data_IF_847044145854
#
_entry.id   IF_847044145854
#
_cell.length_a   1.000
_cell.length_b   1.000
_cell.length_c   1.000
_cell.angle_alpha   90.00
_cell.angle_beta   90.00
_cell.angle_gamma   90.00
#
_symmetry.space_group_name_H-M   'P 1'
#
loop_
_entity.id
_entity.type
_entity.pdbx_description
1 polymer ?
#
# COMPACT_ATOMS: atom_id res chain seq x y z
N UNK A 1 27.40 6.76 9.72
CA UNK A 1 27.10 6.31 8.17
C UNK A 1 25.51 5.91 7.76
N UNK A 2 25.26 5.87 6.85
CA UNK A 2 24.12 5.59 6.16
C UNK A 2 24.22 4.62 4.64
N UNK A 3 23.59 3.50 4.36
CA UNK A 3 23.64 3.60 3.05
C UNK A 3 22.22 2.35 2.96
N UNK A 4 22.20 2.36 1.67
CA UNK A 4 21.18 1.76 1.04
C UNK A 4 21.22 0.88 -0.54
N UNK A 5 21.36 -0.03 -1.25
CA UNK A 5 21.58 -0.34 -1.78
C UNK A 5 20.90 -0.25 -3.06
N UNK A 6 19.48 -0.25 -2.80
CA UNK A 6 18.44 0.52 -4.40
C UNK A 6 18.27 1.64 -4.22
N UNK A 7 17.09 2.09 -4.88
CA UNK A 7 16.48 3.62 -4.94
C UNK A 7 15.27 3.26 -3.84
N UNK A 8 15.00 4.46 -3.25
CA UNK A 8 13.68 3.99 -2.19
C UNK A 8 12.34 5.54 -2.45
N UNK A 9 11.31 5.05 -2.39
CA UNK A 9 10.57 6.52 -2.14
C UNK A 9 10.23 7.02 -0.76
N UNK A 10 9.98 8.09 -0.89
CA UNK A 10 9.24 9.29 0.40
C UNK A 10 8.08 9.92 -0.24
N UNK A 11 7.54 11.08 0.36
CA UNK A 11 6.90 11.85 0.67
C UNK A 11 7.35 13.23 0.44
N UNK A 12 7.36 14.19 -0.49
CA UNK A 12 7.78 15.59 -0.07
C UNK A 12 6.97 16.63 0.29
N UNK A 13 7.09 17.43 0.69
CA UNK A 13 6.72 18.92 1.34
C UNK A 13 4.96 19.55 0.13
N UNK A 14 5.08 18.46 -1.02
CA UNK A 14 4.06 18.68 -1.52
C UNK A 14 2.91 17.49 -1.73
N UNK A 15 3.20 16.88 -1.13
CA UNK A 15 2.66 15.21 -0.70
C UNK A 15 2.78 14.57 -2.17
N UNK A 16 3.80 14.16 -2.98
CA UNK A 16 4.22 13.34 -3.75
C UNK A 16 5.31 12.45 -3.80
N UNK A 17 5.21 11.47 -3.67
CA UNK A 17 5.84 10.04 -3.45
C UNK A 17 7.13 10.31 -4.55
N UNK A 18 8.04 10.63 -4.10
CA UNK A 18 9.28 10.91 -4.89
C UNK A 18 10.55 9.89 -5.26
N UNK A 19 11.45 9.95 -5.82
CA UNK A 19 12.26 8.77 -5.94
C UNK A 19 13.49 9.61 -5.40
N UNK A 20 14.17 8.49 -4.62
CA UNK A 20 15.79 8.87 -3.60
C UNK A 20 16.48 7.84 -4.34
N UNK A 21 17.65 8.23 -4.71
CA UNK A 21 18.42 7.41 -5.27
C UNK A 21 19.44 6.35 -4.59
N UNK A 22 19.98 5.46 -4.39
CA UNK A 22 20.58 4.22 -3.85
C UNK A 22 21.57 5.16 -3.09
N UNK A 23 22.18 5.15 -1.49
CA UNK A 23 22.84 5.61 -1.22
C UNK A 23 22.88 7.11 -0.18
N UNK A 24 21.35 7.48 -0.27
CA UNK A 24 20.95 8.42 -0.64
C UNK A 24 19.83 8.22 0.79
N UNK A 25 20.32 9.13 2.03
CA UNK A 25 19.16 9.02 3.08
C UNK A 25 17.97 10.15 2.39
N UNK A 26 16.87 9.23 3.10
CA UNK A 26 15.21 10.17 2.84
C UNK A 26 15.11 11.26 3.66
N UNK A 27 15.70 12.26 3.54
CA UNK A 27 15.47 13.36 4.42
C UNK A 27 14.49 14.37 4.15
N UNK A 28 13.62 14.90 5.11
CA UNK A 28 12.77 15.61 4.85
C UNK A 28 11.34 14.90 4.26
N UNK A 29 11.18 13.91 4.85
CA UNK A 29 9.65 12.53 4.33
C UNK A 29 8.96 13.83 5.03
N UNK A 30 7.45 13.54 4.23
CA UNK A 30 6.31 14.42 5.26
C UNK A 30 4.83 13.67 4.96
N UNK A 31 4.37 13.82 6.14
CA UNK A 31 3.22 13.14 6.53
C UNK A 31 1.94 13.98 6.35
N UNK A 32 0.95 13.90 6.14
CA UNK A 32 -0.29 13.75 5.95
C UNK A 32 -1.03 14.11 7.02
N UNK A 33 -0.99 15.51 8.03
CA UNK A 33 -1.53 15.42 9.46
C UNK A 33 -3.25 15.41 9.15
N UNK A 34 -4.30 15.37 7.96
CA UNK A 34 -5.44 16.09 7.96
C UNK A 34 -5.75 17.38 7.49
N UNK A 35 -4.76 18.34 7.70
CA UNK A 35 -4.56 19.50 7.23
C UNK A 35 -3.33 20.35 6.94
N UNK A 36 -2.28 19.76 6.70
CA UNK A 36 -0.83 20.19 6.01
C UNK A 36 0.23 18.54 5.96
N UNK A 37 0.85 19.23 4.95
CA UNK A 37 2.09 18.33 4.99
C UNK A 37 3.12 18.61 6.21
N UNK A 38 3.55 17.73 6.48
CA UNK A 38 4.37 17.94 7.96
C UNK A 38 5.50 16.65 7.88
N UNK A 39 6.61 17.65 7.96
CA UNK A 39 8.24 17.25 8.03
C UNK A 39 8.43 16.76 9.28
N UNK A 40 8.43 15.12 9.17
CA UNK A 40 8.83 14.25 10.14
C UNK A 40 9.99 13.62 9.95
N UNK A 41 11.03 14.49 8.88
CA UNK A 41 12.58 14.53 8.82
C UNK A 41 13.15 12.68 8.23
N UNK A 42 14.01 12.21 8.80
CA UNK A 42 14.40 10.80 8.26
C UNK A 42 13.31 9.90 8.49
N UNK A 43 12.91 9.32 6.90
CA UNK A 43 12.57 7.85 7.00
C UNK A 43 13.41 6.92 6.67
N UNK A 44 13.07 6.19 7.81
CA UNK A 44 14.52 4.94 7.47
C UNK A 44 13.33 3.42 7.61
N UNK A 45 13.96 2.87 6.97
CA UNK A 45 13.08 1.40 7.09
C UNK A 45 14.37 0.10 7.00
N UNK A 46 14.60 -0.32 8.26
CA UNK A 46 15.61 -0.83 8.51
C UNK A 46 15.89 -2.34 7.49
N UNK A 47 14.38 -2.84 6.97
CA UNK A 47 13.93 -4.23 6.55
C UNK A 47 14.04 -3.93 5.16
N UNK A 48 14.43 -4.80 4.28
CA UNK A 48 14.16 -4.85 3.18
C UNK A 48 12.83 -5.50 3.02
N UNK A 49 12.61 -4.64 1.74
CA UNK A 49 11.16 -4.86 1.01
C UNK A 49 10.78 -5.44 -0.40
N UNK A 50 9.99 -6.39 -0.62
CA UNK A 50 9.81 -7.04 -1.65
C UNK A 50 8.31 -6.58 -2.58
N UNK A 51 7.74 -5.74 -3.41
CA UNK A 51 6.85 -5.67 -4.09
C UNK A 51 6.53 -7.10 -5.01
N UNK A 52 5.68 -7.89 -4.71
CA UNK A 52 5.45 -9.02 -5.32
C UNK A 52 4.55 -9.14 -6.30
N UNK A 53 3.71 -8.01 -6.29
CA UNK A 53 3.00 -7.23 -7.86
C UNK A 53 3.61 -7.02 -8.61
N UNK A 54 3.91 -7.87 -10.21
CA UNK A 54 4.49 -7.33 -11.01
C UNK A 54 4.00 -6.42 -11.96
N UNK A 55 3.54 -5.43 -11.88
CA UNK A 55 2.55 -4.70 -12.58
C UNK A 55 1.74 -3.28 -11.52
N UNK A 56 2.95 -2.81 -10.84
CA UNK A 56 1.84 -1.55 -9.88
C UNK A 56 1.10 -0.72 -10.01
N UNK A 57 1.92 -0.13 -11.22
CA UNK A 57 0.79 1.40 -11.70
C UNK A 57 0.45 1.09 -12.92
N UNK A 58 0.15 -0.46 -13.80
CA UNK A 58 -0.16 -0.76 -14.68
C UNK A 58 -1.12 -1.70 -15.02
N UNK A 59 -2.77 -1.00 -14.86
CA UNK A 59 -3.82 -1.41 -14.21
C UNK A 59 -4.57 -2.39 -15.81
N UNK A 60 -3.96 -1.82 -16.79
CA UNK A 60 -4.36 -2.14 -18.15
C UNK A 60 -4.77 -3.58 -18.77
N UNK A 61 -5.64 -4.05 -19.17
CA UNK A 61 -5.98 -5.50 -19.44
C UNK A 61 -5.00 -5.86 -20.62
N UNK A 62 -3.98 -5.04 -21.34
CA UNK A 62 -3.41 -5.46 -22.37
C UNK A 62 -1.75 -6.01 -21.88
N UNK A 63 -1.72 -5.91 -20.83
CA UNK A 63 -0.66 -6.55 -19.98
C UNK A 63 -0.99 -8.41 -19.31
N UNK A 64 -1.84 -8.81 -19.77
CA UNK A 64 -2.25 -9.96 -19.27
C UNK A 64 -2.04 -10.35 -17.80
N UNK A 65 -1.78 -9.56 -16.59
CA UNK A 65 -1.57 -9.57 -15.45
C UNK A 65 -3.16 -8.98 -14.92
N UNK A 66 -3.38 -7.63 -15.18
CA UNK A 66 -4.37 -7.06 -14.74
C UNK A 66 -5.53 -7.61 -15.49
N UNK A 67 -6.95 -8.09 -15.18
CA UNK A 67 -7.89 -8.38 -15.27
C UNK A 67 -8.90 -8.51 -15.02
N UNK A 68 -10.18 -7.97 -14.91
CA UNK A 68 -11.38 -7.90 -14.51
C UNK A 68 -11.79 -9.38 -14.60
N UNK A 69 -12.36 -9.81 -13.86
CA UNK A 69 -12.72 -11.02 -13.77
C UNK A 69 -14.36 -11.11 -14.34
N UNK A 70 -15.09 -10.22 -14.60
CA UNK A 70 -16.43 -9.85 -15.76
C UNK A 70 -15.96 -8.53 -16.31
N UNK A 71 -17.40 -8.18 -16.62
CA UNK A 71 -17.39 -7.19 -17.70
C UNK A 71 -16.82 -5.62 -16.95
N UNK A 72 -16.64 -5.42 -15.96
CA UNK A 72 -16.07 -4.60 -15.58
C UNK A 72 -15.24 -3.69 -16.14
N UNK A 73 -14.94 -2.49 -16.15
CA UNK A 73 -14.12 -1.70 -17.16
C UNK A 73 -13.08 -1.06 -15.82
N UNK A 74 -12.24 -0.60 -16.88
CA UNK A 74 -10.68 -0.52 -16.14
C UNK A 74 -9.92 0.85 -17.10
N UNK A 75 -9.92 2.10 -17.04
CA UNK A 75 -9.40 3.01 -17.76
C UNK A 75 -8.32 4.28 -17.14
N UNK A 76 -7.42 4.37 -17.99
CA UNK A 76 -6.34 5.36 -17.46
C UNK A 76 -6.72 6.14 -17.54
N UNK A 77 -6.85 7.45 -16.53
CA UNK A 77 -7.32 8.90 -16.47
C UNK A 77 -6.52 9.77 -15.89
N UNK A 78 -5.76 10.31 -17.93
CA UNK A 78 -4.97 11.45 -18.17
C UNK A 78 -4.71 12.65 -17.70
N UNK A 79 -5.82 12.88 -16.96
CA UNK A 79 -6.19 14.48 -16.07
C UNK A 79 -6.40 14.35 -14.70
N UNK A 80 -6.13 13.13 -13.80
CA UNK A 80 -6.08 12.78 -12.50
C UNK A 80 -4.55 12.66 -11.99
N UNK A 81 -3.95 13.65 -11.11
CA UNK A 81 -2.68 13.52 -10.64
C UNK A 81 -2.83 12.21 -9.67
N UNK A 82 -2.04 11.62 -9.87
CA UNK A 82 -1.49 10.16 -9.09
C UNK A 82 -0.42 10.61 -7.79
N UNK A 83 -0.34 9.99 -7.07
CA UNK A 83 0.70 10.25 -5.93
C UNK A 83 1.89 10.51 -5.81
N UNK A 84 2.23 9.91 -7.33
CA UNK A 84 4.18 10.22 -7.90
C UNK A 84 3.79 11.63 -8.40
N UNK A 85 2.93 12.41 -8.37
CA UNK A 85 2.56 13.49 -8.95
C UNK A 85 2.52 13.26 -10.79
N UNK A 86 2.29 11.97 -11.53
CA UNK A 86 1.71 11.89 -12.98
C UNK A 86 0.57 11.60 -12.71
N UNK A 87 -0.01 11.20 -13.95
CA UNK A 87 -1.56 10.78 -14.59
C UNK A 87 -1.42 9.67 -15.07
N UNK A 88 -1.09 8.65 -13.91
CA UNK A 88 -1.09 7.41 -14.45
C UNK A 88 -1.95 6.39 -13.57
N UNK A 89 -2.92 7.62 -12.89
CA UNK A 89 -4.26 6.93 -11.89
C UNK A 89 -5.18 5.81 -13.15
N UNK A 90 -6.08 5.09 -12.62
CA UNK A 90 -7.10 4.25 -13.36
C UNK A 90 -8.03 4.40 -12.55
N UNK A 91 -9.36 4.72 -13.37
CA UNK A 91 -10.84 4.15 -13.06
C UNK A 91 -11.36 3.23 -13.13
N UNK A 92 -11.14 2.44 -11.72
CA UNK A 92 -12.35 1.05 -12.13
C UNK A 92 -13.62 1.45 -11.69
N UNK A 93 -14.15 0.69 -12.49
CA UNK A 93 -15.84 1.28 -12.42
C UNK A 93 -16.25 -0.73 -12.76
N UNK A 94 -16.89 -1.45 -11.41
CA UNK A 94 -17.24 -2.49 -11.71
C UNK A 94 -19.11 -1.85 -11.81
N UNK A 95 -18.97 -3.59 -12.82
CA UNK A 95 -20.37 -3.81 -13.31
C UNK A 95 -21.66 -3.79 -12.72
N UNK A 96 -23.02 -3.64 -13.80
CA UNK A 96 -24.30 -3.10 -13.10
C UNK A 96 -24.55 -4.83 -12.90
N UNK A 97 -25.05 -4.77 -11.67
CA UNK A 97 -26.25 -5.74 -10.47
C UNK A 97 -25.29 -7.45 -11.01
N UNK A 98 -24.17 -7.23 -10.86
CA UNK A 98 -22.73 -8.30 -10.62
C UNK A 98 -22.71 -8.73 -9.08
N UNK A 99 -23.56 -10.23 -9.10
CA UNK A 99 -22.79 -10.99 -7.88
C UNK A 99 -21.85 -12.15 -8.27
N UNK A 100 -20.50 -10.89 -8.24
CA UNK A 100 -19.47 -12.02 -9.01
C UNK A 100 -17.81 -11.06 -8.53
N UNK A 101 -17.22 -11.66 -8.87
CA UNK A 101 -15.50 -11.06 -8.72
C UNK A 101 -15.57 -10.08 -9.62
N UNK A 102 -15.68 -8.83 -9.74
CA UNK A 102 -15.82 -7.35 -10.38
C UNK A 102 -14.54 -6.61 -9.86
N UNK A 103 -13.56 -7.20 -9.50
CA UNK A 103 -12.30 -6.67 -9.11
C UNK A 103 -11.18 -7.00 -10.35
N UNK A 104 -9.97 -6.12 -10.37
CA UNK A 104 -8.90 -6.60 -10.71
C UNK A 104 -8.06 -7.49 -10.05
N UNK A 105 -7.33 -8.09 -10.99
CA UNK A 105 -6.19 -9.20 -10.37
C UNK A 105 -4.68 -9.29 -10.76
N UNK A 106 -4.23 -10.07 -10.01
CA UNK A 106 -3.21 -10.12 -10.85
C UNK A 106 -2.50 -11.45 -9.67
N UNK A 107 -1.31 -12.58 -10.59
CA UNK A 107 -1.13 -13.26 -10.16
C UNK A 107 0.39 -13.07 -9.27
N UNK A 108 0.22 -13.38 -8.09
CA UNK A 108 1.58 -13.08 -7.77
C UNK A 108 1.95 -14.59 -6.55
N UNK A 109 2.89 -14.54 -7.08
CA UNK A 109 3.35 -16.03 -5.95
C UNK A 109 3.66 -15.51 -4.10
N UNK A 110 2.48 -16.29 -3.22
CA UNK A 110 2.20 -15.82 -2.46
C UNK A 110 3.06 -17.02 -1.28
N UNK A 111 3.87 -17.14 -1.24
CA UNK A 111 4.30 -18.89 -0.12
C UNK A 111 3.36 -18.39 1.36
N UNK A 112 2.74 -19.80 1.40
CA UNK A 112 1.71 -19.97 2.43
C UNK A 112 2.85 -19.77 4.00
N UNK A 113 2.28 -20.05 4.92
CA UNK A 113 3.17 -19.93 6.39
C UNK A 113 3.95 -18.31 6.85
N UNK A 114 3.22 -17.13 5.58
CA UNK A 114 4.24 -15.61 6.34
C UNK A 114 2.57 -14.63 6.32
N UNK A 115 3.74 -14.01 6.75
CA UNK A 115 2.60 -12.48 7.09
C UNK A 115 2.55 -11.85 6.13
N UNK A 116 1.88 -11.64 4.77
CA UNK A 116 1.51 -10.85 3.99
C UNK A 116 0.63 -9.26 4.27
N UNK A 117 0.95 -8.34 3.90
CA UNK A 117 -0.10 -6.68 3.56
C UNK A 117 0.07 -6.44 2.15
N UNK A 118 -1.08 -6.46 1.90
CA UNK A 118 -1.22 -5.98 0.14
C UNK A 118 -2.07 -4.54 0.78
N UNK A 119 -1.38 -3.13 -0.17
CA UNK A 119 -1.96 -2.14 0.04
C UNK A 119 -2.06 -1.33 -1.57
N UNK A 120 -3.24 -0.63 -1.27
CA UNK A 120 -3.33 0.15 -2.94
C UNK A 120 -3.41 1.87 -2.24
N UNK A 121 -3.36 2.59 -3.07
CA UNK A 121 -3.72 3.67 -3.25
C UNK A 121 -5.26 4.34 -4.02
N UNK A 122 -6.32 5.08 -3.05
CA UNK A 122 -7.56 4.65 -3.79
C UNK A 122 -8.04 6.23 -3.43
N UNK A 123 -8.71 7.22 -4.58
CA UNK A 123 -9.51 8.77 -4.71
C UNK A 123 -10.64 8.42 -5.33
N UNK A 124 -11.99 9.12 -4.75
CA UNK A 124 -12.65 9.10 -5.07
C UNK A 124 -13.32 10.09 -6.34
N UNK A 125 -13.49 9.76 -7.39
CA UNK A 125 -13.71 11.16 -8.79
C UNK A 125 -14.55 11.69 -7.91
N UNK A 126 -14.50 13.14 -9.22
CA UNK A 126 -15.51 14.50 -8.75
C UNK A 126 -16.94 13.79 -8.85
N UNK A 127 -17.45 13.03 -9.58
CA UNK A 127 -18.88 12.09 -9.84
C UNK A 127 -18.67 10.93 -10.23
N UNK A 128 -20.03 10.45 -9.75
CA UNK A 128 -20.02 8.76 -9.79
C UNK A 128 -19.18 8.40 -9.28
N UNK A 129 -18.78 8.86 -8.19
CA UNK A 129 -17.78 8.15 -6.61
C UNK A 129 -18.36 7.01 -5.98
N UNK A 130 -17.67 5.65 -6.47
CA UNK A 130 -18.23 4.83 -5.21
C UNK A 130 -17.56 5.33 -3.65
N UNK A 131 -17.65 4.44 -2.60
CA UNK A 131 -17.20 4.72 -1.89
C UNK A 131 -16.55 4.27 -0.58
N UNK A 132 -16.61 2.91 -1.60
CA UNK A 132 -15.90 1.66 -0.95
C UNK A 132 -14.65 1.12 -1.84
N UNK A 133 -13.76 1.18 -1.35
CA UNK A 133 -12.13 0.74 -1.77
C UNK A 133 -12.43 -0.84 -1.14
N UNK A 134 -11.69 -1.64 -2.33
CA UNK A 134 -11.98 -2.97 -2.03
C UNK A 134 -10.44 -3.52 -1.59
N UNK A 135 -9.51 -4.48 -1.40
CA UNK A 135 -8.45 -5.25 -1.51
C UNK A 135 -8.68 -6.58 -1.06
N UNK A 136 -8.05 -7.21 -1.89
CA UNK A 136 -8.49 -8.80 -1.55
C UNK A 136 -7.22 -9.70 -1.67
N UNK A 137 -7.05 -11.20 -1.04
CA UNK A 137 -6.47 -12.23 -1.53
C UNK A 137 -7.80 -13.10 -1.97
N UNK A 138 -6.79 -14.11 -2.76
CA UNK A 138 -8.27 -15.56 -2.86
C UNK A 138 -6.89 -16.31 -3.93
N UNK A 139 -7.62 -18.16 -4.13
CA UNK A 139 -7.02 -18.62 -5.05
C UNK A 139 -7.94 -19.11 -5.81
N UNK A 140 -9.05 -18.39 -6.35
CA UNK A 140 -9.80 -18.75 -7.89
C UNK A 140 -10.92 -19.47 -7.02
N UNK A 141 -10.83 -20.13 -6.45
CA UNK A 141 -12.01 -21.51 -5.54
C UNK A 141 -12.41 -21.64 -4.56
N UNK A 142 -12.39 -20.25 -4.39
CA UNK A 142 -13.43 -19.13 -3.15
C UNK A 142 -12.69 -19.11 -1.45
N UNK A 143 -11.73 -19.70 -1.55
CA UNK A 143 -10.48 -19.29 -0.69
C UNK A 143 -10.05 -17.82 -1.05
N UNK A 144 -10.65 -17.08 0.31
CA UNK A 144 -9.70 -15.88 0.15
C UNK A 144 -9.78 -14.77 1.67
N UNK A 145 -9.25 -13.37 1.38
CA UNK A 145 -9.23 -12.94 2.78
C UNK A 145 -10.09 -11.02 1.76
N UNK A 146 -10.63 -10.56 2.52
CA UNK A 146 -11.11 -9.25 2.09
C UNK A 146 -10.82 -8.07 3.27
N UNK A 147 -10.46 -6.68 2.99
CA UNK A 147 -11.29 -5.73 3.43
C UNK A 147 -11.78 -4.66 2.85
N UNK A 148 -12.45 -4.11 3.03
CA UNK A 148 -13.17 -2.80 2.28
C UNK A 148 -13.31 -1.58 3.34
N UNK A 149 -12.69 -0.46 2.73
CA UNK A 149 -12.70 0.54 3.14
C UNK A 149 -13.45 1.71 2.48
N UNK A 150 -13.66 2.33 3.63
CA UNK A 150 -15.22 3.55 3.48
C UNK A 150 -14.46 4.82 3.15
N UNK A 151 -14.43 5.06 2.26
CA UNK A 151 -13.46 7.00 1.87
C UNK A 151 -14.29 8.18 2.09
N UNK A 152 -15.72 7.71 2.35
CA UNK A 152 -16.20 8.87 3.05
C UNK A 152 -16.35 9.19 4.11
N UNK A 153 -15.84 7.88 5.08
CA UNK A 153 -15.86 7.82 6.55
C UNK A 153 -14.56 7.48 7.02
N UNK A 154 -13.40 7.46 5.99
CA UNK A 154 -12.09 7.32 6.45
C UNK A 154 -11.78 5.87 7.57
N UNK A 155 -12.43 5.02 7.30
CA UNK A 155 -12.75 4.02 7.81
C UNK A 155 -12.74 2.51 7.13
N UNK A 156 -12.33 1.51 8.50
CA UNK A 156 -12.47 0.41 7.81
C UNK A 156 -13.98 -0.39 8.11
N UNK A 157 -14.78 -0.60 6.91
CA UNK A 157 -16.22 -1.20 6.98
C UNK A 157 -16.35 -2.98 7.34
N UNK A 158 -15.36 -3.97 6.95
CA UNK A 158 -15.38 -4.64 6.74
C UNK A 158 -13.98 -5.67 6.74
N UNK A 159 -14.00 -6.46 7.67
CA UNK A 159 -12.70 -7.35 6.71
C UNK A 159 -13.24 -8.99 6.86
N UNK A 160 -12.86 -9.78 6.06
CA UNK A 160 -13.60 -11.35 6.04
C UNK A 160 -12.37 -12.19 5.20
N UNK A 161 -12.87 -13.22 5.97
CA UNK A 161 -11.41 -14.56 5.91
C UNK A 161 -12.45 -16.22 5.28
N UNK A 162 -11.93 -16.87 4.55
CA UNK A 162 -12.24 -18.46 4.22
C UNK A 162 -11.32 -19.02 5.97
N UNK A 163 -12.15 -19.02 6.87
CA UNK A 163 -11.41 -20.04 8.02
C UNK A 163 -10.14 -20.71 7.75
N UNK A 164 -9.99 -21.46 6.90
CA UNK A 164 -8.71 -22.45 6.80
C UNK A 164 -7.89 -21.69 5.49
N UNK A 165 -7.91 -20.38 4.85
CA UNK A 165 -7.03 -20.22 4.03
C UNK A 165 -6.62 -18.75 4.34
N UNK A 166 -6.60 -17.61 5.42
CA UNK A 166 -6.04 -16.81 6.16
C UNK A 166 -6.95 -16.37 7.60
N UNK A 167 -5.96 -15.51 7.97
CA UNK A 167 -6.44 -14.44 9.12
C UNK A 167 -6.27 -13.01 8.92
N UNK A 168 -6.96 -12.38 8.70
CA UNK A 168 -7.11 -10.85 8.66
C UNK A 168 -5.97 -10.30 10.23
N UNK A 169 -4.72 -9.96 9.87
CA UNK A 169 -4.72 -9.39 11.86
C UNK A 169 -4.10 -7.86 11.74
N UNK A 170 -4.55 -7.44 10.36
CA UNK A 170 -4.82 -5.70 10.31
C UNK A 170 -5.32 -5.09 9.13
N UNK A 171 -5.90 -4.17 9.47
CA UNK A 171 -6.56 -3.39 8.26
C UNK A 171 -6.43 -1.69 8.67
N UNK A 172 -6.14 -1.07 7.71
CA UNK A 172 -5.97 0.18 8.00
C UNK A 172 -6.59 1.29 6.47
N UNK A 173 -6.30 2.40 7.05
CA UNK A 173 -6.89 3.56 5.91
C UNK A 173 -5.79 4.81 6.35
N UNK A 174 -5.14 5.23 5.69
CA UNK A 174 -4.36 6.18 5.65
C UNK A 174 -4.48 7.16 4.51
N UNK A 175 -4.98 8.98 5.48
CA UNK A 175 -5.08 10.20 3.82
C UNK A 175 -3.36 10.23 3.74
N UNK A 176 -3.34 10.27 2.15
CA UNK A 176 -1.92 10.09 1.63
C UNK A 176 -2.15 11.65 1.32
N UNK A 177 -2.76 12.28 1.47
CA UNK A 177 -3.45 13.61 1.33
C UNK A 177 -4.04 13.93 -0.44
N UNK A 178 -3.98 15.31 -0.72
CA UNK A 178 -4.47 15.37 -2.30
C UNK A 178 -6.11 14.58 -2.70
N UNK A 179 -6.37 13.81 -1.19
CA UNK A 179 -7.47 13.40 -1.49
C UNK A 179 -7.45 12.07 -2.22
N UNK A 180 -6.45 11.35 -1.72
CA UNK A 180 -5.74 10.39 -2.05
C UNK A 180 -5.71 9.41 -0.38
N UNK A 181 -6.10 8.25 -0.22
CA UNK A 181 -6.00 7.60 0.45
C UNK A 181 -5.06 5.83 0.37
N UNK A 182 -4.34 5.49 1.13
CA UNK A 182 -3.87 4.32 1.23
C UNK A 182 -4.52 3.26 2.17
N UNK A 183 -4.76 2.62 1.51
CA UNK A 183 -5.99 1.46 2.20
C UNK A 183 -4.55 0.12 2.12
N UNK A 184 -4.45 -0.22 3.21
CA UNK A 184 -4.10 -1.64 3.44
C UNK A 184 -4.77 -2.64 4.31
N UNK A 185 -4.00 -4.18 4.23
CA UNK A 185 -4.64 -5.15 4.97
C UNK A 185 -3.31 -6.05 4.96
N UNK A 186 -3.55 -7.07 6.41
CA UNK A 186 -2.66 -7.69 6.70
C UNK A 186 -2.98 -9.06 6.84
N UNK A 187 -2.68 -10.19 6.29
CA UNK A 187 -3.11 -11.71 6.81
C UNK A 187 -2.10 -12.73 7.11
N UNK A 188 -2.18 -13.67 8.15
CA UNK A 188 -1.40 -14.79 8.06
C UNK A 188 -2.13 -15.92 7.22
N UNK A 189 -1.29 -16.01 6.42
CA UNK A 189 -1.22 -16.47 4.53
C UNK A 189 -1.23 -17.81 5.43
N UNK A 190 -2.52 -18.94 5.16
CA UNK A 190 -2.69 -20.42 6.08
C UNK A 190 -2.67 -21.49 4.92
N UNK A 191 -2.91 -20.91 2.89
CA UNK A 191 -2.79 -21.77 2.02
C UNK A 191 -2.89 -21.10 1.08
N UNK A 192 -2.22 -21.62 -0.31
CA UNK A 192 -2.18 -21.72 -1.75
C UNK A 192 -3.09 -19.99 -2.17
N UNK A 193 -2.99 -19.50 -1.69
CA UNK A 193 -4.02 -17.69 -2.21
C UNK A 193 -2.38 -17.49 -3.02
N UNK A 194 -2.73 -17.22 -4.73
CA UNK A 194 -1.75 -16.54 -5.45
C UNK A 194 -2.29 -15.07 -6.04
N UNK A 195 -3.29 -15.08 -5.98
CA UNK A 195 -4.34 -14.02 -6.63
C UNK A 195 -4.14 -12.66 -5.67
N UNK A 196 -4.40 -11.47 -6.13
CA UNK A 196 -4.54 -9.79 -5.04
C UNK A 196 -5.51 -9.05 -6.27
N UNK A 197 -6.77 -8.56 -5.45
CA UNK A 197 -7.39 -7.76 -5.76
C UNK A 197 -7.38 -6.44 -5.54
N UNK A 198 -8.04 -5.43 -6.47
CA UNK A 198 -8.16 -4.01 -6.43
C UNK A 198 -8.97 -3.55 -7.31
N UNK A 199 -9.97 -3.13 -6.30
CA UNK A 199 -11.22 -2.57 -6.71
C UNK A 199 -11.86 -1.56 -6.26
N UNK A 200 -13.46 -1.09 -6.45
CA UNK A 200 -14.52 -0.46 -5.38
C UNK A 200 -15.55 -1.43 -5.61
N UNK A 201 -16.14 -0.96 -4.56
CA UNK A 201 -18.10 -1.78 -4.19
C UNK A 201 -18.73 -0.37 -4.16
N UNK A 202 -20.06 -0.61 -4.23
CA UNK A 202 -21.27 0.26 -4.03
C UNK A 202 -22.13 0.32 -2.40
N UNK A 203 -21.19 -1.48 -1.99
CA UNK A 203 -21.98 -2.11 -0.44
C UNK A 203 -20.49 -1.71 0.31
N UNK A 204 -20.45 -2.13 1.74
CA UNK A 204 -20.13 -1.88 2.41
C UNK A 204 -19.38 -3.28 2.49
N UNK A 205 -20.17 -4.37 2.34
CA UNK A 205 -19.36 -5.50 2.65
C UNK A 205 -20.27 -7.05 2.19
N UNK A 206 -19.64 -8.18 1.53
CA UNK A 206 -20.28 -9.32 1.06
C UNK A 206 -19.53 -10.25 1.64
N UNK A 207 -20.40 -10.37 3.02
CA UNK A 207 -19.69 -11.94 3.41
C UNK A 207 -18.58 -12.88 3.71
N UNK A 208 -17.77 -13.24 4.77
CA UNK A 208 -16.88 -13.34 5.57
C UNK A 208 -15.78 -13.19 4.91
N UNK A 209 -15.75 -13.55 3.12
CA UNK A 209 -14.55 -14.16 2.64
C UNK A 209 -14.85 -13.93 1.13
N UNK A 210 -15.93 -13.15 0.99
CA UNK A 210 -17.14 -13.33 -0.59
C UNK A 210 -16.13 -12.33 -1.09
N UNK A 211 -15.13 -12.36 -2.40
CA UNK A 211 -14.90 -11.43 -3.21
C UNK A 211 -16.20 -10.92 -4.01
N UNK A 212 -17.05 -11.06 -3.79
CA UNK A 212 -18.35 -10.57 -4.76
C UNK A 212 -18.50 -8.87 -4.34
N UNK A 213 -18.17 -8.24 -5.38
CA UNK A 213 -18.39 -6.65 -5.03
C UNK A 213 -19.83 -6.21 -5.64
N UNK A 214 -20.58 -5.29 -5.36
CA UNK A 214 -21.37 -5.07 -6.54
C UNK A 214 -21.11 -3.87 -7.03
N UNK A 215 -21.67 -3.11 -8.42
CA UNK A 215 -21.32 -2.19 -9.37
C UNK A 215 -22.84 -1.91 -9.78
N UNK A 216 -23.01 -0.43 -10.01
CA UNK A 216 -24.21 0.15 -10.76
C UNK A 216 -23.79 -0.15 -12.74
N UNK A 217 -22.15 -0.19 -13.02
CA UNK A 217 -21.92 -0.01 -14.09
C UNK A 217 -21.39 1.58 -14.57
N UNK A 218 -21.81 2.45 -13.44
CA UNK A 218 -21.53 4.01 -13.80
C UNK A 218 -20.30 4.60 -12.93
N UNK A 219 -20.63 3.85 -11.70
CA UNK A 219 -19.97 4.34 -10.27
C UNK A 219 -18.54 4.05 -10.42
N UNK A 220 -17.13 4.46 -10.21
CA UNK A 220 -15.80 4.98 -9.99
C UNK A 220 -14.89 4.70 -9.25
N UNK A 221 -14.00 4.26 -8.89
CA UNK A 221 -13.18 4.50 -7.93
C UNK A 221 -11.78 4.85 -8.62
N UNK A 222 -10.90 5.36 -8.04
CA UNK A 222 -9.65 5.80 -9.02
C UNK A 222 -8.51 4.56 -7.91
N UNK A 223 -7.88 3.81 -8.38
CA UNK A 223 -6.52 3.17 -8.09
C UNK A 223 -5.72 3.44 -8.84
N UNK A 224 -4.25 3.30 -7.59
CA UNK A 224 -2.90 3.71 -8.09
C UNK A 224 -2.07 2.90 -7.18
N UNK A 225 -1.04 2.20 -7.55
CA UNK A 225 0.23 1.92 -6.88
C UNK A 225 -0.29 0.66 -5.92
N UNK A 226 -0.74 -0.76 -6.45
CA UNK A 226 -0.78 -1.94 -5.72
C UNK A 226 0.70 -2.44 -5.19
N UNK A 227 0.91 -2.63 -4.44
CA UNK A 227 1.80 -3.12 -3.40
C UNK A 227 1.12 -4.72 -2.74
N UNK A 228 2.03 -5.82 -2.66
CA UNK A 228 2.01 -6.89 -1.96
C UNK A 228 3.20 -7.54 -1.33
N UNK A 229 3.37 -7.50 -0.37
CA UNK A 229 5.10 -7.71 0.42
C UNK A 229 5.28 -8.72 1.43
N UNK A 230 5.59 -9.14 2.07
CA UNK A 230 5.96 -9.79 3.08
C UNK A 230 5.84 -8.86 4.69
N UNK A 231 5.48 -9.26 5.34
CA UNK A 231 5.59 -7.90 6.15
C UNK A 231 3.57 -7.65 7.54
N UNK A 232 4.05 -7.21 8.58
CA UNK A 232 2.99 -7.19 8.98
C UNK A 232 2.27 -5.58 8.74
N UNK A 233 3.19 -5.00 7.97
CA UNK A 233 2.70 -3.12 7.78
C UNK A 233 3.18 -2.77 6.20
N UNK A 234 2.50 -1.84 5.83
CA UNK A 234 2.54 -1.55 4.29
C UNK A 234 3.91 -0.92 4.41
N UNK A 235 5.60 -0.96 3.54
CA UNK A 235 6.02 -0.30 3.36
C UNK A 235 6.08 1.05 2.65
N UNK A 236 7.11 1.93 2.68
CA UNK A 236 6.75 3.06 1.80
C UNK A 236 6.62 2.65 0.31
N UNK A 237 6.64 3.24 -0.57
CA UNK A 237 5.69 2.40 -2.00
C UNK A 237 7.23 1.87 -2.72
N UNK A 238 7.27 0.79 -3.13
CA UNK A 238 7.96 0.03 -4.28
C UNK A 238 7.21 0.03 -5.27
N UNK A 239 7.25 0.82 -6.48
CA UNK A 239 7.13 0.72 -8.38
C UNK A 239 7.45 -0.73 -8.78
N UNK A 240 6.87 -1.23 -9.68
CA UNK A 240 7.37 -2.34 -10.36
C UNK A 240 6.83 -2.35 -11.63
N UNK A 241 7.48 -2.54 -12.67
CA UNK A 241 7.08 -2.57 -14.23
C UNK A 241 7.51 -3.36 -14.90
N UNK A 242 6.79 -4.81 -14.86
CA UNK A 242 7.13 -6.25 -15.20
C UNK A 242 7.73 -7.44 -14.45
N UNK A 243 8.03 -6.77 -13.54
CA UNK A 243 8.64 -8.02 -12.33
C UNK A 243 8.26 -7.41 -10.97
N UNK A 244 9.03 -8.07 -10.23
CA UNK A 244 8.50 -7.63 -8.78
C UNK A 244 9.87 -6.83 -8.25
N UNK A 245 9.96 -6.13 -7.55
CA UNK A 245 11.03 -5.15 -7.07
C UNK A 245 11.52 -5.01 -5.64
N UNK A 246 12.57 -5.29 -5.08
CA UNK A 246 12.68 -4.79 -3.54
C UNK A 246 13.56 -3.23 -3.66
N UNK A 247 12.95 -3.13 -2.20
CA UNK A 247 14.00 -1.82 -1.69
C UNK A 247 14.91 -2.53 -0.86
N UNK A 248 15.74 -2.06 -0.78
CA UNK A 248 16.91 -2.81 -0.21
C UNK A 248 17.05 -1.92 1.49
N UNK A 249 17.05 -2.90 2.51
CA UNK A 249 17.10 -1.70 4.04
C UNK A 249 18.32 -1.08 4.05
N UNK A 250 18.03 -0.07 4.52
CA UNK A 250 18.75 0.79 5.32
C UNK A 250 19.30 0.86 6.01
N UNK A 251 20.60 1.16 6.17
CA UNK A 251 21.69 0.54 6.99
C UNK A 251 21.84 2.21 7.69
N UNK A 252 21.76 2.94 9.13
CA UNK A 252 22.50 3.69 10.41
C UNK A 252 22.86 3.26 10.96
N UNK A 253 24.51 3.75 11.05
CA UNK A 253 25.29 3.74 11.64
C UNK A 253 25.61 4.79 12.48
N UNK A 254 26.14 4.97 13.84
CA UNK A 254 26.30 6.11 14.52
C UNK A 254 27.83 5.74 15.36
N UNK A 255 29.08 6.32 14.71
CA UNK A 255 30.22 6.26 15.74
C UNK A 255 30.41 6.16 17.10
N UNK A 256 30.38 5.16 17.69
CA UNK A 256 30.28 5.42 19.00
C UNK A 256 30.96 6.77 19.90
N UNK A 257 32.29 7.26 19.23
CA UNK A 257 32.85 8.53 19.37
C UNK A 257 31.94 9.46 19.10
N UNK A 258 30.52 9.70 18.25
CA UNK A 258 29.96 10.87 18.10
C UNK A 258 28.38 10.68 18.82
N UNK A 259 28.30 9.70 20.10
CA UNK A 259 27.26 9.32 21.11
C UNK A 259 27.79 10.25 22.54
N UNK A 260 27.20 10.96 22.44
CA UNK A 260 27.06 11.49 24.02
C UNK A 260 27.40 10.25 25.45
N UNK A 261 28.53 10.44 25.65
CA UNK A 261 28.62 9.34 27.21
C UNK A 261 28.38 8.22 26.71
N UNK A 262 29.23 7.82 24.98
CA UNK A 262 29.13 6.51 24.74
C UNK A 262 30.17 5.20 25.47
N UNK A 263 30.89 6.09 26.77
CA UNK A 263 31.63 5.24 27.35
C UNK A 263 32.34 3.70 26.26
N UNK A 264 32.53 2.84 27.08
CA UNK A 264 32.31 1.02 26.47
C UNK A 264 31.27 0.35 25.73
N UNK A 265 30.24 1.57 25.40
CA UNK A 265 28.67 1.24 24.51
C UNK A 265 29.11 0.81 22.96
N UNK A 266 28.48 -0.64 22.95
CA UNK A 266 28.43 -0.96 21.33
C UNK A 266 27.73 0.16 20.28
N UNK A 267 28.08 0.19 19.31
CA UNK A 267 27.23 1.33 18.52
C UNK A 267 25.75 0.56 18.63
N UNK A 268 24.99 1.70 18.40
CA UNK A 268 23.45 1.33 18.48
C UNK A 268 22.78 1.05 17.29
N UNK A 269 22.42 -0.38 16.36
CA UNK A 269 22.21 -0.62 15.13
C UNK A 269 20.29 0.00 16.00
N UNK A 270 19.87 0.69 14.83
CA UNK A 270 18.42 1.15 15.02
C UNK A 270 17.31 0.17 14.13
N UNK A 271 17.43 -1.36 14.71
CA UNK A 271 16.37 -2.15 13.79
C UNK A 271 15.18 -1.65 14.15
N UNK A 272 14.07 -1.79 12.97
CA UNK A 272 12.88 -1.86 12.99
C UNK A 272 12.31 -0.32 12.05
N UNK A 273 10.81 -0.87 11.68
CA UNK A 273 9.90 0.19 11.39
C UNK A 273 9.66 1.86 11.69
N UNK A 274 10.74 1.84 12.52
CA UNK A 274 10.59 2.93 13.95
C UNK A 274 10.89 4.71 12.71
N UNK A 275 9.85 5.04 12.68
CA UNK A 275 9.95 6.65 12.07
C UNK A 275 10.51 6.89 13.41
N UNK A 276 12.10 7.48 13.07
CA UNK A 276 12.13 8.80 14.18
C UNK A 276 11.63 9.92 14.00
N UNK A 277 10.55 10.11 14.63
CA UNK A 277 10.18 11.04 15.18
C UNK A 277 10.43 12.14 15.80
N UNK A 278 11.37 13.41 15.67
CA UNK A 278 12.36 14.17 16.10
C UNK A 278 11.57 14.17 17.53
N UNK A 279 11.99 13.46 18.78
CA UNK A 279 11.73 13.38 20.37
C UNK A 279 12.90 14.56 20.91
N UNK A 280 12.27 16.05 20.92
CA UNK A 280 13.44 16.96 20.65
C UNK A 280 14.33 16.58 21.84
N UNK A 281 15.68 16.87 21.52
CA UNK A 281 16.93 16.32 21.80
C UNK A 281 16.87 18.10 22.48
N UNK A 282 16.34 17.80 23.93
CA UNK A 282 16.14 18.70 24.91
C UNK A 282 17.86 18.84 25.30
N UNK A 283 18.55 20.21 25.05
CA UNK A 283 19.40 20.43 24.95
C UNK A 283 20.02 21.02 26.74
N UNK A 284 19.25 20.10 27.74
CA UNK A 284 19.50 20.27 29.14
C UNK A 284 20.83 20.50 29.42
N UNK A 285 21.57 21.76 28.78
CA UNK A 285 22.69 22.46 29.60
C UNK A 285 22.35 22.76 30.80
N UNK A 286 22.83 21.63 31.57
CA UNK A 286 23.39 22.01 33.12
C UNK A 286 25.05 21.56 33.03
#
# INVERSE_FOLDING_TARGET
TYSRASQARMTNSSGVIVSVGSGVPRLGHHVWNGSAWVNEGLLHESEARTNLVPHSEDFSTTTNFWGPLTTSTIAIQPTVTDPTGTNNAYLYTPQNGGIGHQQNYENVSIPSGNTYTLSAYFKKPSSNALNHAVLAFSNNSGYGAVAVFNLSTISVDTTGTHPTAAAVLDANITDAGNGWYRCSYTINHMAGMWVVHVGGSTVPGYGAYSRNTAGDGTSGILIFGAQCEAGNTPSSYIPTAGSAATRAAEILTVAAAKVPNAGTKTPIEVSGTEMLTNPGFDTDTD
#
